data_IF_846472295372
#
_entry.id   IF_846472295372
#
_cell.length_a   1.000
_cell.length_b   1.000
_cell.length_c   1.000
_cell.angle_alpha   90.00
_cell.angle_beta   90.00
_cell.angle_gamma   90.00
#
_symmetry.space_group_name_H-M   'P 1'
#
loop_
_entity.id
_entity.type
_entity.pdbx_description
1 polymer ?
#
# COMPACT_ATOMS: atom_id res chain seq x y z
N UNK A 1 9.51 0.82 -24.65
CA UNK A 1 10.86 0.04 -23.72
C UNK A 1 11.71 0.47 -23.09
N UNK A 2 12.68 1.25 -24.04
CA UNK A 2 13.94 2.02 -23.15
C UNK A 2 12.90 3.62 -23.01
N UNK A 3 12.20 4.21 -23.02
CA UNK A 3 12.16 5.68 -22.04
C UNK A 3 11.01 4.78 -20.55
N UNK A 4 10.56 3.69 -20.67
CA UNK A 4 9.59 3.00 -19.43
C UNK A 4 11.16 2.99 -18.44
N UNK A 5 12.78 2.57 -18.11
CA UNK A 5 13.60 2.40 -17.97
C UNK A 5 13.56 3.84 -17.05
N UNK A 6 13.76 5.09 -17.57
CA UNK A 6 13.44 6.32 -17.21
C UNK A 6 12.42 7.03 -16.32
N UNK A 7 11.32 6.26 -16.56
CA UNK A 7 10.13 6.48 -15.78
C UNK A 7 9.79 5.65 -14.53
N UNK A 8 11.20 5.12 -14.26
CA UNK A 8 10.60 4.76 -13.03
C UNK A 8 11.50 5.41 -11.74
N UNK A 9 10.57 5.70 -10.63
CA UNK A 9 11.27 6.21 -9.43
C UNK A 9 12.44 5.51 -8.77
N UNK A 10 13.19 6.10 -8.73
CA UNK A 10 14.64 5.49 -8.22
C UNK A 10 14.75 4.55 -6.86
N UNK A 11 14.88 3.57 -6.62
CA UNK A 11 14.84 2.45 -6.01
C UNK A 11 14.83 3.37 -4.34
N UNK A 12 13.85 4.16 -3.97
CA UNK A 12 13.29 3.73 -2.21
C UNK A 12 14.80 3.27 -1.74
N UNK A 13 14.99 3.69 -0.72
CA UNK A 13 15.88 2.98 0.42
C UNK A 13 14.64 2.07 1.27
N UNK A 14 14.78 0.63 1.35
CA UNK A 14 13.94 0.03 2.09
C UNK A 14 12.37 -0.09 1.28
N UNK A 15 12.21 -0.32 0.40
CA UNK A 15 11.27 -0.18 -0.79
C UNK A 15 10.75 -2.10 -0.39
N UNK A 16 9.14 -2.12 -0.53
CA UNK A 16 9.18 -3.32 0.22
C UNK A 16 9.48 -4.62 -0.81
N UNK A 17 9.86 -5.81 -0.97
CA UNK A 17 10.09 -6.65 -1.70
C UNK A 17 9.38 -7.10 -2.97
N UNK A 18 7.88 -7.15 -2.45
CA UNK A 18 6.55 -7.08 -3.36
C UNK A 18 6.83 -6.08 -4.42
N UNK A 19 6.80 -5.13 -3.92
CA UNK A 19 6.29 -3.71 -4.39
C UNK A 19 7.70 -3.40 -5.26
N UNK A 20 9.08 -3.82 -5.47
CA UNK A 20 9.96 -3.81 -6.21
C UNK A 20 10.01 -5.00 -7.55
N UNK A 21 9.63 -6.21 -7.13
CA UNK A 21 9.97 -7.41 -7.29
C UNK A 21 8.59 -7.94 -8.49
N UNK A 22 7.21 -7.55 -7.65
CA UNK A 22 6.51 -8.28 -8.39
C UNK A 22 5.33 -6.92 -9.14
N UNK A 23 5.45 -5.81 -8.07
CA UNK A 23 3.71 -4.68 -8.16
C UNK A 23 4.69 -3.92 -9.21
N UNK A 24 6.09 -3.11 -8.95
CA UNK A 24 6.39 -2.47 -9.83
C UNK A 24 6.62 -2.95 -11.61
N UNK A 25 7.03 -4.30 -11.98
CA UNK A 25 7.13 -4.81 -12.93
C UNK A 25 5.88 -4.93 -13.82
N UNK A 26 4.58 -5.46 -12.83
CA UNK A 26 3.56 -5.18 -13.26
C UNK A 26 2.81 -4.27 -13.49
N UNK A 27 3.33 -3.59 -13.14
CA UNK A 27 2.52 -1.67 -13.15
C UNK A 27 3.46 -1.60 -14.72
N UNK A 28 4.73 -1.78 -14.65
CA UNK A 28 5.65 -0.90 -15.71
C UNK A 28 4.20 -1.81 -17.05
N UNK A 29 4.01 -3.23 -17.20
CA UNK A 29 3.24 -3.31 -18.07
C UNK A 29 1.86 -2.81 -18.22
N UNK A 30 1.17 -2.83 -17.77
CA UNK A 30 -0.20 -1.74 -17.24
C UNK A 30 0.15 -0.10 -17.73
N UNK A 31 0.86 0.11 -17.42
CA UNK A 31 1.26 1.49 -17.81
C UNK A 31 1.74 2.03 -19.13
N UNK A 32 2.67 0.87 -19.37
CA UNK A 32 2.65 0.54 -21.22
C UNK A 32 1.23 0.69 -22.03
N UNK A 33 0.51 -0.09 -21.42
CA UNK A 33 -0.77 -0.04 -22.32
C UNK A 33 -1.75 1.10 -22.37
N UNK A 34 -1.79 1.68 -20.93
CA UNK A 34 -2.69 2.58 -20.66
C UNK A 34 -2.33 3.63 -21.49
N UNK A 35 -0.77 3.98 -21.17
CA UNK A 35 -0.05 5.10 -22.58
C UNK A 35 -0.48 5.35 -23.65
N UNK A 36 -0.05 3.59 -24.08
CA UNK A 36 -0.75 3.27 -25.63
C UNK A 36 -1.98 3.92 -26.04
N UNK A 37 -3.05 3.74 -25.01
CA UNK A 37 -4.80 3.68 -25.28
C UNK A 37 -4.77 4.71 -25.11
N UNK A 38 -3.86 6.07 -24.16
CA UNK A 38 -4.03 7.59 -24.21
C UNK A 38 -5.02 7.86 -22.88
N UNK A 39 -4.47 6.70 -21.90
CA UNK A 39 -5.33 7.32 -20.52
C UNK A 39 -4.81 8.31 -19.63
N UNK A 40 -5.51 9.50 -19.31
CA UNK A 40 -4.26 9.78 -18.24
C UNK A 40 -4.12 8.97 -17.33
N UNK A 41 -3.04 10.07 -16.32
CA UNK A 41 -2.95 8.91 -15.14
C UNK A 41 -3.92 9.30 -14.11
N UNK A 42 -4.88 10.25 -13.63
CA UNK A 42 -6.05 10.05 -13.52
C UNK A 42 -7.06 9.12 -13.55
N UNK A 43 -7.15 8.90 -14.44
CA UNK A 43 -8.09 7.43 -15.16
C UNK A 43 -7.55 6.57 -14.75
N UNK A 44 -6.51 6.28 -14.96
CA UNK A 44 -5.18 4.36 -14.29
C UNK A 44 -5.46 5.02 -12.60
N UNK A 45 -5.73 5.71 -12.08
CA UNK A 45 -5.76 5.48 -10.24
C UNK A 45 -7.53 5.35 -10.32
N UNK A 46 -8.74 6.14 -10.72
CA UNK A 46 -9.72 5.44 -10.84
C UNK A 46 -9.82 4.26 -11.19
N UNK A 47 -9.50 3.84 -11.92
CA UNK A 47 -9.43 1.96 -12.47
C UNK A 47 -8.94 1.35 -11.11
N UNK A 48 -7.68 1.72 -10.53
CA UNK A 48 -6.55 0.88 -9.40
C UNK A 48 -8.24 1.43 -8.40
N UNK A 49 -8.65 2.39 -8.03
CA UNK A 49 -10.00 2.93 -6.99
C UNK A 49 -11.10 1.47 -7.29
N UNK A 50 -11.53 1.29 -8.47
CA UNK A 50 -12.68 0.29 -8.47
C UNK A 50 -12.30 -0.95 -8.30
N UNK A 51 -11.01 -1.30 -8.82
CA UNK A 51 -11.10 -3.03 -8.44
C UNK A 51 -10.73 -2.73 -6.94
N UNK A 52 -9.84 -1.95 -5.83
CA UNK A 52 -9.59 -1.80 -4.35
C UNK A 52 -10.81 -1.71 -3.85
N UNK A 53 -12.00 -0.82 -4.46
CA UNK A 53 -13.01 -0.75 -3.57
C UNK A 53 -14.08 -2.26 -3.96
N UNK A 54 -14.16 -2.49 -5.24
CA UNK A 54 -14.82 -3.68 -5.64
C UNK A 54 -14.38 -4.38 -4.30
N UNK A 55 -13.03 -4.97 -4.18
CA UNK A 55 -12.54 -6.01 -3.09
C UNK A 55 -13.34 -5.71 -1.56
N UNK A 56 -13.25 -4.37 -1.23
CA UNK A 56 -13.51 -3.97 -0.11
C UNK A 56 -14.91 -3.87 0.28
N UNK A 57 -15.51 -3.86 -0.32
CA UNK A 57 -17.24 -4.36 -0.74
C UNK A 57 -17.25 -5.94 -0.53
N UNK A 58 -16.77 -6.54 -1.25
CA UNK A 58 -17.02 -7.68 -1.53
C UNK A 58 -16.53 -8.69 -0.22
N UNK A 59 -15.50 -7.66 0.76
CA UNK A 59 -14.83 -8.39 1.51
C UNK A 59 -16.14 -7.96 2.62
N UNK A 60 -16.43 -6.74 2.75
CA UNK A 60 -17.20 -6.33 3.75
C UNK A 60 -18.72 -7.06 3.94
N UNK A 61 -19.24 -7.27 2.74
CA UNK A 61 -20.58 -8.00 2.35
C UNK A 61 -20.78 -9.25 1.83
N UNK A 62 -20.19 -10.14 1.79
CA UNK A 62 -20.00 -11.57 1.46
C UNK A 62 -19.00 -12.56 2.52
N UNK A 63 -20.15 -13.16 3.06
CA UNK A 63 -19.34 -14.61 3.59
C UNK A 63 -18.18 -14.93 3.08
N UNK A 64 -17.12 -15.02 3.92
CA UNK A 64 -15.85 -15.47 3.77
C UNK A 64 -16.17 -17.23 3.30
N UNK A 65 -15.19 -17.17 1.98
CA UNK A 65 -15.30 -18.59 1.37
C UNK A 65 -14.19 -18.65 0.19
N UNK A 66 -13.58 -19.55 -0.17
CA UNK A 66 -11.95 -19.89 -0.62
C UNK A 66 -12.24 -19.19 -2.08
N UNK A 67 -13.39 -19.51 -2.90
CA UNK A 67 -13.56 -18.35 -3.84
C UNK A 67 -13.43 -16.78 -3.76
N UNK A 68 -13.70 -16.49 -2.68
CA UNK A 68 -14.14 -15.06 -2.22
C UNK A 68 -12.76 -14.30 -2.17
N UNK A 69 -11.92 -15.38 -1.34
CA UNK A 69 -10.24 -14.80 -0.75
C UNK A 69 -9.64 -15.10 -2.38
N UNK A 70 -9.87 -15.69 -3.34
CA UNK A 70 -9.22 -15.60 -4.58
C UNK A 70 -9.42 -14.52 -5.42
N UNK A 71 -10.73 -14.13 -5.07
CA UNK A 71 -11.09 -12.79 -5.84
C UNK A 71 -10.80 -11.68 -5.58
N UNK A 72 -11.04 -11.66 -3.99
CA UNK A 72 -10.46 -10.53 -3.37
C UNK A 72 -9.03 -9.98 -3.43
N UNK A 73 -8.05 -11.13 -3.79
CA UNK A 73 -6.82 -10.96 -3.43
C UNK A 73 -6.87 -10.72 -4.91
N UNK A 74 -6.85 -11.54 -5.89
CA UNK A 74 -6.65 -10.70 -7.26
C UNK A 74 -7.16 -9.31 -7.31
N UNK A 75 -8.14 -8.64 -7.08
CA UNK A 75 -8.78 -7.64 -7.29
C UNK A 75 -7.95 -6.34 -6.31
N UNK A 76 -7.30 -7.08 -5.59
CA UNK A 76 -6.36 -6.18 -4.23
C UNK A 76 -4.97 -6.26 -5.48
N UNK A 77 -4.31 -7.46 -5.81
CA UNK A 77 -3.33 -7.01 -6.73
C UNK A 77 -3.47 -6.44 -7.43
N UNK A 78 -4.57 -6.39 -8.82
CA UNK A 78 -4.74 -5.43 -9.94
C UNK A 78 -4.54 -4.04 -9.46
N UNK A 79 -5.59 -3.95 -8.38
CA UNK A 79 -5.78 -2.67 -8.10
C UNK A 79 -4.63 -1.36 -7.59
N UNK A 80 -3.47 -2.68 -6.61
CA UNK A 80 -2.09 -2.29 -6.32
C UNK A 80 -0.97 -1.89 -7.88
N UNK A 81 -1.51 -2.86 -8.79
CA UNK A 81 -0.70 -2.60 -10.05
C UNK A 81 -0.56 -1.43 -10.88
N UNK A 82 -2.30 -1.08 -11.06
CA UNK A 82 -2.81 -0.27 -11.26
C UNK A 82 -2.51 1.01 -10.72
N UNK A 83 -2.46 1.19 -9.42
CA UNK A 83 -1.97 2.15 -8.24
C UNK A 83 -0.55 2.73 -8.89
N UNK A 84 0.82 1.47 -8.80
CA UNK A 84 1.77 1.71 -9.09
C UNK A 84 2.02 1.93 -10.84
N UNK A 85 0.59 1.46 -11.70
CA UNK A 85 1.32 2.52 -13.06
C UNK A 85 0.92 3.86 -13.68
N UNK A 86 -0.19 4.67 -12.61
CA UNK A 86 -0.43 5.99 -12.44
C UNK A 86 0.52 6.81 -12.61
N UNK A 87 1.37 6.49 -11.80
CA UNK A 87 2.65 7.46 -11.26
C UNK A 87 3.60 7.29 -12.36
N UNK A 88 3.91 5.84 -13.31
CA UNK A 88 4.80 5.90 -14.53
C UNK A 88 3.74 6.48 -15.74
N UNK A 89 2.52 6.29 -15.70
CA UNK A 89 2.03 7.41 -16.70
C UNK A 89 2.50 8.63 -16.71
N UNK A 90 1.89 8.65 -15.60
CA UNK A 90 2.23 10.76 -15.55
C UNK A 90 3.81 10.98 -15.77
N UNK A 91 4.52 10.64 -15.84
CA UNK A 91 6.00 10.53 -15.96
C UNK A 91 6.17 10.53 -17.46
N UNK A 92 5.60 9.52 -18.39
CA UNK A 92 5.36 9.10 -19.66
C UNK A 92 5.11 10.19 -20.40
N UNK A 93 3.78 11.02 -19.67
CA UNK A 93 2.91 11.78 -20.20
C UNK A 93 4.03 13.78 -19.64
N UNK A 94 5.07 13.52 -19.88
CA UNK A 94 5.57 14.61 -19.23
C UNK A 94 5.70 15.59 -18.00
N UNK A 95 4.81 14.60 -16.31
CA UNK A 95 5.36 15.24 -15.53
C UNK A 95 3.45 14.71 -15.27
N UNK A 96 3.34 14.80 -13.98
CA UNK A 96 2.05 14.54 -12.54
C UNK A 96 1.81 16.18 -12.39
N UNK A 97 0.25 15.77 -11.95
CA UNK A 97 -0.18 17.83 -11.74
C UNK A 97 -0.69 17.37 -10.05
N UNK A 98 -0.48 18.76 -9.69
CA UNK A 98 -0.93 18.64 -8.63
C UNK A 98 -2.65 18.15 -7.72
N UNK A 99 -3.35 18.37 -8.55
CA UNK A 99 -4.79 17.52 -8.88
C UNK A 99 -4.36 16.02 -9.07
N UNK A 100 -3.88 15.25 -10.10
CA UNK A 100 -3.67 13.53 -9.48
C UNK A 100 -2.77 13.15 -8.67
N UNK A 101 -1.60 14.28 -8.21
CA UNK A 101 -1.25 13.96 -7.13
C UNK A 101 -1.79 13.55 -5.89
N UNK A 102 -2.69 15.11 -5.44
CA UNK A 102 -4.19 15.17 -4.60
C UNK A 102 -5.05 13.71 -4.64
N UNK A 103 -5.72 13.55 -5.62
CA UNK A 103 -6.43 12.58 -5.71
C UNK A 103 -5.62 11.46 -5.81
N UNK A 104 -4.66 10.79 -6.14
CA UNK A 104 -3.60 9.66 -5.94
C UNK A 104 -3.38 9.07 -4.23
N UNK A 105 -3.41 10.40 -3.46
CA UNK A 105 -3.11 10.14 -1.90
C UNK A 105 -4.54 10.10 -1.09
N UNK A 106 -5.30 11.03 -2.01
CA UNK A 106 -7.03 10.68 -1.19
C UNK A 106 -7.12 9.58 -1.25
N UNK A 107 -7.45 8.78 -2.59
CA UNK A 107 -7.75 7.64 -2.49
C UNK A 107 -7.04 6.55 -1.73
N UNK A 108 -5.84 6.48 -1.98
CA UNK A 108 -4.98 6.10 -1.09
C UNK A 108 -5.26 5.74 0.60
N UNK A 109 -5.58 7.00 0.75
CA UNK A 109 -5.76 7.16 2.01
C UNK A 109 -7.04 6.25 2.31
N UNK A 110 -8.38 6.52 1.82
CA UNK A 110 -9.51 6.11 1.46
C UNK A 110 -9.44 4.31 1.59
N UNK A 111 -8.55 3.94 0.94
CA UNK A 111 -8.29 2.34 0.53
C UNK A 111 -7.16 1.91 1.59
N UNK A 112 -6.50 1.90 2.05
CA UNK A 112 -5.95 2.28 3.28
C UNK A 112 -6.64 1.83 4.64
N UNK A 113 -7.55 2.76 5.00
CA UNK A 113 -8.08 2.79 5.99
C UNK A 113 -9.57 1.70 6.01
N UNK A 114 -10.22 1.53 4.93
CA UNK A 114 -11.17 0.80 4.92
C UNK A 114 -11.54 -0.15 4.30
N UNK A 115 -10.22 -0.47 3.92
CA UNK A 115 -9.78 -2.38 3.86
C UNK A 115 -9.43 -3.02 5.36
N UNK A 116 -8.90 -2.49 6.21
CA UNK A 116 -9.87 -2.87 7.44
C UNK A 116 -10.86 -2.95 8.20
N UNK A 117 -11.47 -1.86 7.73
CA UNK A 117 -12.58 -1.72 8.20
C UNK A 117 -13.36 -2.85 7.88
N UNK A 118 -13.60 -3.07 6.56
CA UNK A 118 -13.80 -4.05 5.70
C UNK A 118 -13.82 -5.53 6.38
N UNK A 119 -12.47 -6.03 6.62
CA UNK A 119 -12.36 -7.04 7.71
C UNK A 119 -12.96 -6.79 8.97
N UNK A 120 -13.05 -5.73 9.38
CA UNK A 120 -13.42 -5.45 11.03
C UNK A 120 -15.37 -6.20 11.02
N UNK A 121 -15.89 -5.71 9.18
CA UNK A 121 -17.11 -6.08 9.51
C UNK A 121 -17.17 -7.56 9.35
N UNK A 122 -16.52 -8.04 8.49
CA UNK A 122 -16.61 -9.44 8.03
C UNK A 122 -15.85 -10.54 9.36
N UNK A 123 -15.05 -10.07 10.18
CA UNK A 123 -14.74 -10.75 11.08
C UNK A 123 -15.97 -10.72 12.32
N UNK A 124 -16.95 -9.39 12.50
CA UNK A 124 -17.71 -9.57 13.46
C UNK A 124 -18.85 -10.25 13.01
N UNK A 125 -19.28 -10.31 12.04
CA UNK A 125 -20.43 -11.01 11.28
C UNK A 125 -20.55 -12.22 11.00
N UNK A 126 -18.93 -12.76 10.88
CA UNK A 126 -18.30 -14.82 10.26
C UNK A 126 -17.80 -15.31 10.59
N UNK A 127 -17.18 -14.45 12.00
CA UNK A 127 -16.22 -15.01 12.61
C UNK A 127 -16.58 -15.64 13.80
N UNK A 128 -16.43 -16.59 14.27
CA UNK A 128 -16.74 -17.24 15.66
C UNK A 128 -15.15 -16.84 16.35
N UNK A 129 -15.44 -15.56 17.59
CA UNK A 129 -14.04 -15.08 18.40
C UNK A 129 -14.46 -15.64 19.68
N UNK A 130 -13.53 -15.67 20.50
CA UNK A 130 -13.18 -16.03 21.33
C UNK A 130 -13.39 -14.96 22.58
N UNK A 131 -13.35 -13.76 22.12
CA UNK A 131 -13.53 -12.64 22.78
C UNK A 131 -14.10 -11.46 21.91
N UNK A 132 -15.08 -10.53 22.01
CA UNK A 132 -15.12 -9.38 21.53
C UNK A 132 -13.74 -8.66 21.33
N UNK A 133 -13.03 -8.70 22.65
CA UNK A 133 -11.40 -7.69 22.50
C UNK A 133 -11.33 -7.91 20.57
N UNK A 134 -10.50 -9.12 19.93
CA UNK A 134 -10.44 -9.00 19.19
C UNK A 134 -10.70 -8.15 17.90
N UNK A 135 -12.06 -8.05 18.28
CA UNK A 135 -12.01 -6.80 17.03
C UNK A 135 -11.37 -5.33 17.27
N UNK A 136 -10.35 -5.28 18.63
CA UNK A 136 -9.37 -4.11 18.52
C UNK A 136 -8.28 -4.48 16.92
N UNK A 137 -8.29 -5.68 17.01
CA UNK A 137 -6.97 -5.76 16.03
C UNK A 137 -7.38 -5.24 14.86
N UNK A 138 -8.58 -5.32 13.81
CA UNK A 138 -8.82 -4.50 12.58
C UNK A 138 -8.86 -3.18 12.83
N UNK A 139 -9.49 -2.82 14.15
CA UNK A 139 -9.62 -1.19 14.84
C UNK A 139 -8.10 -0.69 14.78
N UNK A 140 -7.77 -1.41 15.40
CA UNK A 140 -5.79 -1.29 15.61
C UNK A 140 -5.09 -0.95 14.39
N UNK A 141 -5.16 -1.87 13.34
CA UNK A 141 -4.64 -1.65 12.50
C UNK A 141 -5.13 -0.79 10.88
N UNK A 142 -6.57 -0.72 11.11
CA UNK A 142 -7.01 0.99 10.05
C UNK A 142 -6.16 2.29 10.67
N UNK A 143 -6.40 2.34 12.16
CA UNK A 143 -5.50 3.43 12.72
C UNK A 143 -4.37 3.62 12.43
N UNK A 144 -3.12 2.21 12.52
CA UNK A 144 -1.94 2.29 12.12
C UNK A 144 -1.18 2.40 10.77
N UNK A 145 -2.61 1.82 9.93
CA UNK A 145 -2.23 1.88 8.83
C UNK A 145 -2.36 3.55 8.03
N UNK A 146 -3.49 4.11 8.66
CA UNK A 146 -3.77 5.53 8.30
C UNK A 146 -3.27 6.64 8.49
N UNK A 147 -2.26 6.13 10.53
CA UNK A 147 -1.64 7.20 10.99
C UNK A 147 0.05 7.15 10.11
N UNK A 148 0.25 5.73 9.24
CA UNK A 148 1.62 5.45 8.63
C UNK A 148 1.68 5.99 7.35
N UNK A 149 0.58 6.31 6.76
CA UNK A 149 0.34 6.88 5.33
C UNK A 149 0.55 8.43 5.38
N UNK A 150 -0.12 8.78 6.66
CA UNK A 150 -0.46 10.39 7.04
C UNK A 150 1.46 10.48 7.06
N UNK A 151 1.74 9.59 7.90
CA UNK A 151 2.77 9.89 8.57
C UNK A 151 4.09 10.24 6.96
N UNK A 152 4.20 9.12 6.54
CA UNK A 152 5.20 9.27 5.40
C UNK A 152 4.75 10.49 4.29
N UNK A 153 3.47 10.92 3.95
CA UNK A 153 3.39 11.84 3.27
C UNK A 153 3.93 13.19 3.67
N UNK A 154 3.67 13.38 5.44
CA UNK A 154 3.91 14.65 5.77
C UNK A 154 5.56 14.76 5.70
N UNK A 155 6.57 13.65 6.15
CA UNK A 155 7.70 13.71 6.27
C UNK A 155 8.22 13.78 5.07
N UNK A 156 7.17 13.25 3.38
CA UNK A 156 8.31 13.94 2.39
C UNK A 156 8.00 15.84 2.19
N UNK A 157 6.55 15.94 2.64
CA UNK A 157 6.18 17.43 2.52
C UNK A 157 7.50 18.35 3.51
N UNK A 158 7.53 17.65 4.76
CA UNK A 158 8.36 18.34 5.04
C UNK A 158 9.75 18.15 4.78
N UNK A 159 10.42 17.82 4.57
CA UNK A 159 11.81 17.72 4.05
C UNK A 159 11.29 18.20 2.56
N UNK A 160 11.06 18.56 1.76
CA UNK A 160 10.80 18.98 0.26
C UNK A 160 10.83 20.56 0.77
N UNK A 161 9.94 20.91 2.00
CA UNK A 161 10.19 22.30 2.84
C UNK A 161 10.95 22.77 2.86
N UNK A 162 11.81 22.34 3.58
CA UNK A 162 13.12 22.43 4.84
C UNK A 162 14.27 22.15 4.47
N UNK A 163 14.65 21.10 3.19
CA UNK A 163 15.82 20.65 2.56
C UNK A 163 16.11 21.64 0.93
N UNK A 164 16.59 22.48 1.27
CA UNK A 164 17.28 23.57 0.40
C UNK A 164 18.05 22.81 -0.37
N UNK A 165 18.72 22.08 -0.03
CA UNK A 165 20.18 21.37 -0.46
C UNK A 165 19.95 20.09 -1.02
N UNK A 166 19.82 19.47 -1.66
CA UNK A 166 19.98 17.88 -1.75
C UNK A 166 21.63 17.54 -1.35
N UNK A 167 21.46 16.93 0.04
CA UNK A 167 23.11 16.85 0.33
C UNK A 167 22.77 15.25 -0.46
N UNK A 168 24.23 14.55 -1.24
CA UNK A 168 23.89 13.43 -1.86
C UNK A 168 24.11 12.42 -0.76
N UNK A 169 23.25 11.58 -0.62
CA UNK A 169 23.69 10.38 0.30
C UNK A 169 23.95 9.46 0.07
N UNK A 170 24.97 9.21 -0.18
CA UNK A 170 25.62 7.82 -0.60
C UNK A 170 24.34 6.54 -0.84
N UNK A 171 24.07 5.91 -1.70
CA UNK A 171 23.49 4.84 -1.17
C UNK A 171 23.53 3.69 -0.74
N UNK A 172 23.67 4.15 0.35
CA UNK A 172 23.69 2.06 1.41
C UNK A 172 23.26 1.55 0.59
N UNK A 173 23.25 0.26 0.45
CA UNK A 173 22.27 -0.78 -0.11
C UNK A 173 21.86 -1.22 1.36
N UNK A 174 20.12 -1.98 0.90
CA UNK A 174 19.22 -2.05 2.37
C UNK A 174 20.29 -3.41 2.44
N UNK A 175 20.34 -3.98 3.40
CA UNK A 175 20.79 -5.29 3.95
C UNK A 175 19.82 -6.26 3.27
N UNK A 176 19.96 -7.54 2.93
CA UNK A 176 18.92 -8.29 2.67
C UNK A 176 17.89 -8.89 4.19
N UNK A 177 18.53 -8.64 5.35
CA UNK A 177 18.07 -8.69 6.41
C UNK A 177 16.62 -7.59 6.65
N UNK A 178 17.23 -6.05 6.16
CA UNK A 178 16.19 -5.54 6.63
C UNK A 178 15.34 -5.68 5.60
N UNK A 179 15.32 -6.06 4.08
CA UNK A 179 14.34 -6.06 3.28
C UNK A 179 13.40 -7.41 3.68
N UNK A 180 13.83 -8.66 4.23
CA UNK A 180 13.63 -9.42 4.66
C UNK A 180 12.36 -9.17 5.87
N UNK A 181 12.68 -8.02 7.61
CA UNK A 181 11.97 -7.72 8.13
C UNK A 181 10.68 -6.68 7.60
N UNK A 182 10.80 -6.35 6.39
CA UNK A 182 9.89 -5.50 5.92
C UNK A 182 8.87 -6.44 4.86
N UNK A 183 8.96 -7.23 4.83
CA UNK A 183 7.76 -7.98 3.93
C UNK A 183 6.24 -8.34 5.26
N UNK A 184 6.58 -8.21 6.42
CA UNK A 184 5.25 -8.21 6.61
C UNK A 184 4.62 -7.03 6.41
N UNK A 185 5.47 -5.53 6.59
CA UNK A 185 4.93 -4.35 6.08
C UNK A 185 4.24 -4.07 4.68
N UNK A 186 4.67 -5.50 3.95
CA UNK A 186 3.92 -5.02 2.73
C UNK A 186 2.97 -5.08 2.02
N UNK A 187 2.18 -4.09 1.40
CA UNK A 187 1.07 -4.19 1.14
C UNK A 187 0.65 -5.45 0.59
N UNK A 188 1.55 -6.07 -0.44
CA UNK A 188 1.26 -6.75 -1.16
C UNK A 188 1.01 -8.03 -0.74
N UNK A 189 1.91 -8.46 0.67
CA UNK A 189 1.44 -9.52 1.37
C UNK A 189 0.51 -9.53 1.94
N UNK A 190 -0.43 -8.17 2.55
CA UNK A 190 -1.49 -8.25 2.74
C UNK A 190 -2.43 -8.24 1.93
N UNK A 191 -2.46 -8.05 0.61
CA UNK A 191 -3.54 -8.67 -0.13
C UNK A 191 -3.43 -10.35 -1.02
N UNK A 192 -2.49 -10.28 -1.03
CA UNK A 192 -2.37 -12.11 -0.87
C UNK A 192 -2.72 -12.91 0.62
N UNK A 193 -2.58 -12.32 1.86
CA UNK A 193 -3.16 -12.84 2.85
C UNK A 193 -5.18 -13.22 2.64
N UNK A 194 -5.17 -12.70 2.23
CA UNK A 194 -6.97 -12.68 1.75
C UNK A 194 -7.08 -14.34 0.97
N UNK A 195 -5.90 -14.84 0.08
CA UNK A 195 -6.23 -15.91 -0.42
C UNK A 195 -6.73 -17.33 0.40
N UNK A 196 -6.10 -17.09 2.18
CA UNK A 196 -6.67 -17.93 2.80
C UNK A 196 -7.98 -17.37 3.70
N UNK A 197 -8.81 -16.62 2.99
CA UNK A 197 -9.99 -16.12 3.95
C UNK A 197 -11.18 -16.96 3.65
N UNK A 198 -10.79 -18.08 3.42
CA UNK A 198 -11.92 -19.19 3.43
C UNK A 198 -11.67 -20.26 4.19
N UNK A 199 -10.47 -19.97 5.25
CA UNK A 199 -9.38 -20.35 6.65
C UNK A 199 -10.50 -19.62 7.75
N UNK A 200 -11.14 -19.36 8.21
CA UNK A 200 -11.11 -17.63 9.03
C UNK A 200 -10.32 -18.17 9.90
N UNK A 201 -10.02 -19.21 10.57
CA UNK A 201 -8.94 -18.47 12.05
C UNK A 201 -7.91 -19.02 11.44
N UNK A 202 -7.53 -19.37 10.26
CA UNK A 202 -6.18 -18.94 9.63
C UNK A 202 -5.82 -18.12 9.34
N UNK A 203 -6.92 -17.28 8.66
CA UNK A 203 -6.60 -15.33 8.08
C UNK A 203 -6.85 -14.62 9.55
N UNK A 204 -7.22 -14.84 10.17
CA UNK A 204 -7.47 -14.08 11.36
C UNK A 204 -6.10 -14.12 11.89
N UNK A 205 -5.45 -15.39 11.91
CA UNK A 205 -3.93 -15.58 12.74
C UNK A 205 -3.03 -14.98 11.94
N UNK A 206 -2.90 -14.83 10.56
CA UNK A 206 -1.95 -14.64 9.60
C UNK A 206 -2.41 -12.91 10.56
N UNK A 207 -3.29 -12.60 9.87
CA UNK A 207 -3.96 -10.74 9.72
C UNK A 207 -3.28 -10.22 11.14
N UNK A 208 -3.39 -11.03 12.18
CA UNK A 208 -2.91 -10.54 13.51
C UNK A 208 -0.93 -10.19 13.17
N UNK A 209 -0.70 -10.95 13.26
CA UNK A 209 0.88 -11.06 12.65
C UNK A 209 1.13 -9.84 12.18
N UNK A 210 0.43 -9.97 11.14
CA UNK A 210 0.73 -8.51 9.87
C UNK A 210 0.30 -7.50 10.99
N UNK A 211 -0.78 -7.08 11.30
CA UNK A 211 -1.10 -5.88 12.43
C UNK A 211 0.20 -6.04 13.37
N UNK A 212 0.61 -6.69 14.01
CA UNK A 212 1.54 -6.47 15.22
C UNK A 212 3.32 -6.15 14.40
N UNK A 213 3.50 -6.64 13.36
CA UNK A 213 4.25 -6.29 12.71
C UNK A 213 4.37 -4.99 11.82
N UNK A 214 3.41 -4.24 11.62
CA UNK A 214 2.88 -2.68 10.98
C UNK A 214 3.11 -2.01 12.10
N UNK A 215 2.41 -2.26 13.40
CA UNK A 215 2.69 -1.31 14.38
C UNK A 215 3.64 -1.23 15.40
N UNK A 216 4.67 -2.23 15.17
CA UNK A 216 6.17 -2.45 15.83
C UNK A 216 6.88 -1.26 14.77
N UNK A 217 6.26 -1.45 13.53
CA UNK A 217 7.10 -0.77 12.07
C UNK A 217 7.16 0.51 12.61
N UNK A 218 5.91 0.64 12.78
CA UNK A 218 5.17 1.90 13.08
C UNK A 218 5.72 2.54 14.34
N UNK A 219 5.69 2.36 15.31
CA UNK A 219 6.77 2.66 16.33
C UNK A 219 7.78 3.22 16.26
N UNK A 220 8.88 1.74 15.71
CA UNK A 220 10.45 2.42 15.32
C UNK A 220 10.45 3.90 14.82
N UNK A 221 9.54 3.48 13.30
CA UNK A 221 9.89 4.90 12.42
C UNK A 221 9.16 5.61 12.72
N UNK A 222 7.86 5.84 13.84
CA UNK A 222 8.00 7.45 14.30
C UNK A 222 8.89 8.02 15.20
N UNK A 223 9.47 7.25 16.22
CA UNK A 223 11.06 7.81 16.79
C UNK A 223 11.79 8.41 15.75
N UNK A 224 12.02 7.46 15.12
CA UNK A 224 13.14 7.92 14.06
C UNK A 224 12.55 9.07 13.04
N UNK A 225 11.15 9.19 12.65
CA UNK A 225 10.92 10.33 11.92
C UNK A 225 11.01 11.65 12.54
N UNK A 226 10.23 11.27 13.70
CA UNK A 226 10.55 12.41 14.87
C UNK A 226 11.68 13.33 15.26
N UNK A 227 12.58 12.16 15.21
CA UNK A 227 14.35 12.79 15.22
C UNK A 227 15.16 13.14 13.73
N UNK A 228 14.49 12.51 12.70
CA UNK A 228 14.75 13.14 11.31
C UNK A 228 14.36 14.26 11.79
N UNK A 229 12.76 15.29 11.76
CA UNK A 229 12.24 16.48 11.66
C UNK A 229 13.12 17.45 12.60
N UNK A 230 13.57 16.58 13.80
CA UNK A 230 14.60 17.86 14.76
C UNK A 230 15.64 18.29 13.90
N UNK A 231 16.01 18.10 13.25
CA UNK A 231 17.40 18.31 12.51
C UNK A 231 17.20 19.37 10.96
N UNK A 232 15.45 19.37 10.73
CA UNK A 232 15.41 20.34 9.69
C UNK A 232 15.01 21.69 10.28
N UNK A 233 15.95 22.50 9.59
CA UNK A 233 16.13 23.53 9.90
C UNK A 233 16.11 24.65 8.89
#
# INVERSE_FOLDING_TARGET
>A
MAQLGGAQKMRARGAPAYSIYVNRPFGRRLAAGAYLLGLTPNVVSLISAVFTFGAIILLATVPPATWLGLVIAMLLVVGYAFDSADGQVARLSGGGSAAGEWLDHVLDCVKSSTLHIAVLISVFLHFELSSQLWLLVPIGFSVVSAVSFFASILNDQLKARYVTVEVPGNPKSSTPLRALLGIPTDYGILCLSFLILGWPKLFFAVYVVLFVANFGYLAIASVKWFGDMKMLK
#
